data_IF_765602483050
#
_entry.id   IF_765602483050
#
_cell.length_a   1.000
_cell.length_b   1.000
_cell.length_c   1.000
_cell.angle_alpha   90.00
_cell.angle_beta   90.00
_cell.angle_gamma   90.00
#
_symmetry.space_group_name_H-M   'P 1'
#
loop_
_entity.id
_entity.type
_entity.pdbx_description
1 polymer ?
#
# COMPACT_ATOMS: atom_id res chain seq x y z
N UNK A 1 -4.40 -39.96 18.73
CA UNK A 1 -3.82 -39.27 20.19
C UNK A 1 -5.05 -38.77 21.06
N UNK A 2 -5.31 -39.79 21.82
CA UNK A 2 -6.37 -39.68 22.76
C UNK A 2 -5.52 -39.13 24.03
N UNK A 3 -5.66 -37.90 23.93
CA UNK A 3 -4.98 -36.95 25.56
C UNK A 3 -6.47 -36.10 26.23
N UNK A 4 -6.79 -36.27 27.43
CA UNK A 4 -7.63 -35.34 27.64
C UNK A 4 -7.61 -33.74 27.86
N UNK A 5 -7.93 -33.46 26.97
CA UNK A 5 -7.86 -32.31 26.83
C UNK A 5 -8.32 -31.23 27.77
N UNK A 6 -7.16 -30.60 28.36
CA UNK A 6 -7.59 -29.38 29.55
C UNK A 6 -8.02 -28.51 29.27
N UNK A 7 -8.31 -28.02 27.66
CA UNK A 7 -9.04 -27.11 27.24
C UNK A 7 -10.43 -27.62 27.06
N UNK A 8 -11.65 -26.60 27.90
CA UNK A 8 -12.99 -26.82 27.53
C UNK A 8 -13.36 -25.99 26.18
N UNK A 9 -13.19 -27.18 25.10
CA UNK A 9 -13.32 -26.44 23.84
C UNK A 9 -15.13 -26.41 23.29
N UNK A 10 -15.69 -24.43 23.22
CA UNK A 10 -16.89 -23.91 23.11
C UNK A 10 -16.82 -24.48 21.71
N UNK A 11 -17.98 -25.25 20.95
CA UNK A 11 -18.17 -25.31 19.83
C UNK A 11 -18.51 -24.29 19.30
N UNK A 12 -18.91 -23.07 19.55
CA UNK A 12 -19.11 -22.04 18.49
C UNK A 12 -18.09 -21.10 18.33
N UNK A 13 -16.83 -21.03 19.04
CA UNK A 13 -15.39 -21.21 18.91
C UNK A 13 -14.67 -21.56 17.73
N UNK A 14 -15.05 -22.66 18.06
CA UNK A 14 -14.27 -23.41 17.10
C UNK A 14 -15.12 -23.85 15.44
N UNK A 15 -16.60 -23.23 15.59
CA UNK A 15 -16.88 -23.24 14.20
C UNK A 15 -16.24 -21.58 13.72
N UNK A 16 -16.83 -20.53 13.93
CA UNK A 16 -16.28 -19.11 13.71
C UNK A 16 -14.48 -19.61 13.24
N UNK A 17 -13.64 -20.38 14.05
CA UNK A 17 -12.54 -20.31 13.98
C UNK A 17 -12.58 -21.46 12.27
N UNK A 18 -12.98 -22.13 12.29
CA UNK A 18 -13.26 -22.94 11.09
C UNK A 18 -14.17 -21.90 9.69
N UNK A 19 -14.69 -21.32 10.17
CA UNK A 19 -15.14 -20.30 9.28
C UNK A 19 -14.68 -19.52 8.54
N UNK A 20 -13.12 -19.05 9.47
CA UNK A 20 -11.98 -17.93 9.42
C UNK A 20 -11.49 -18.37 8.21
N UNK A 21 -10.79 -19.75 8.85
CA UNK A 21 -10.11 -20.32 8.11
C UNK A 21 -10.09 -21.14 6.26
N UNK A 22 -11.62 -21.29 6.52
CA UNK A 22 -12.34 -21.82 5.42
C UNK A 22 -12.75 -20.88 4.45
N UNK A 23 -13.04 -19.37 4.42
CA UNK A 23 -13.56 -18.30 3.58
C UNK A 23 -12.87 -18.51 2.39
N UNK A 24 -12.04 -19.27 2.13
CA UNK A 24 -11.07 -18.66 0.83
C UNK A 24 -11.67 -20.50 -0.03
N UNK A 25 -12.29 -21.18 0.63
CA UNK A 25 -12.66 -22.68 -0.44
C UNK A 25 -13.81 -22.17 -0.75
N UNK A 26 -14.69 -20.73 0.01
CA UNK A 26 -15.77 -20.55 -0.61
C UNK A 26 -15.78 -18.88 -1.43
N UNK A 27 -14.82 -18.71 -1.01
CA UNK A 27 -14.72 -17.32 -2.28
C UNK A 27 -15.11 -17.19 -3.52
N UNK A 28 -15.57 -16.06 -3.68
CA UNK A 28 -16.34 -16.18 -5.22
C UNK A 28 -15.39 -14.15 -5.66
N UNK A 29 -15.38 -14.09 -6.82
CA UNK A 29 -15.30 -12.84 -7.22
C UNK A 29 -16.74 -11.96 -7.38
N UNK A 30 -16.84 -11.48 -6.43
CA UNK A 30 -18.44 -10.74 -6.79
C UNK A 30 -17.75 -9.14 -7.62
N UNK A 31 -18.86 -8.50 -7.99
CA UNK A 31 -18.49 -7.17 -8.69
C UNK A 31 -18.07 -6.55 -7.16
N UNK A 32 -18.19 -6.62 -6.26
CA UNK A 32 -17.55 -5.56 -4.86
C UNK A 32 -16.70 -6.33 -4.42
N UNK A 33 -15.96 -7.90 -4.17
CA UNK A 33 -14.69 -8.26 -3.85
C UNK A 33 -13.99 -8.03 -4.59
N UNK A 34 -13.88 -8.21 -6.55
CA UNK A 34 -13.22 -7.77 -7.27
C UNK A 34 -12.82 -6.21 -7.19
N UNK A 35 -13.16 -5.38 -7.23
CA UNK A 35 -13.05 -3.69 -6.93
C UNK A 35 -12.33 -3.28 -5.58
N UNK A 36 -12.60 -4.24 -4.51
CA UNK A 36 -11.62 -4.08 -3.07
C UNK A 36 -10.50 -4.68 -3.57
N UNK A 37 -10.02 -6.08 -4.11
CA UNK A 37 -9.17 -6.46 -4.11
C UNK A 37 -7.89 -5.57 -5.98
N UNK A 38 -9.03 -5.65 -6.49
CA UNK A 38 -8.18 -4.68 -7.44
C UNK A 38 -7.47 -3.37 -6.98
N UNK A 39 -8.34 -2.52 -6.16
CA UNK A 39 -7.78 -0.94 -5.28
C UNK A 39 -6.84 -1.62 -4.74
N UNK A 40 -6.89 -2.21 -4.01
CA UNK A 40 -5.95 -3.17 -2.43
C UNK A 40 -4.71 -3.41 -3.06
N UNK A 41 -5.07 -4.15 -3.69
CA UNK A 41 -3.54 -4.89 -4.27
C UNK A 41 -3.26 -4.44 -5.80
N UNK A 42 -3.71 -3.96 -6.92
CA UNK A 42 -2.97 -3.22 -7.72
C UNK A 42 -3.20 -1.65 -7.60
N UNK A 43 -4.57 -0.72 -7.76
CA UNK A 43 -4.56 0.41 -7.70
C UNK A 43 -3.31 1.07 -6.75
N UNK A 44 -3.51 0.97 -5.73
CA UNK A 44 -3.02 1.33 -4.13
C UNK A 44 -1.48 1.20 -4.20
N UNK A 45 -1.20 0.75 -4.52
CA UNK A 45 0.43 -0.14 -4.29
C UNK A 45 1.21 0.60 -5.98
N UNK A 46 0.17 0.49 -7.03
CA UNK A 46 0.89 0.85 -8.41
C UNK A 46 0.86 2.28 -8.76
N UNK A 47 0.26 2.19 -7.69
CA UNK A 47 -0.16 4.26 -7.85
C UNK A 47 0.78 5.04 -6.72
N UNK A 48 0.82 4.59 -5.75
CA UNK A 48 2.62 4.65 -4.73
C UNK A 48 3.44 4.41 -5.28
N UNK A 49 3.57 3.63 -5.99
CA UNK A 49 5.21 3.09 -6.77
C UNK A 49 5.51 3.86 -7.58
N UNK A 50 4.43 4.41 -8.68
CA UNK A 50 4.43 5.33 -9.73
C UNK A 50 4.90 6.67 -9.34
N UNK A 51 3.97 7.02 -7.89
CA UNK A 51 4.55 8.79 -7.66
C UNK A 51 5.64 8.77 -6.87
N UNK A 52 6.18 7.61 -6.57
CA UNK A 52 7.24 7.67 -5.81
C UNK A 52 8.81 7.50 -6.59
N UNK A 53 8.57 6.63 -8.20
CA UNK A 53 9.16 7.06 -9.02
C UNK A 53 9.45 8.12 -9.71
N UNK A 54 8.35 8.91 -10.08
CA UNK A 54 8.69 10.20 -10.60
C UNK A 54 8.83 10.98 -9.49
N UNK A 55 8.57 10.92 -8.31
CA UNK A 55 9.29 12.26 -7.35
C UNK A 55 10.74 12.00 -6.78
N UNK A 56 10.92 10.77 -6.90
CA UNK A 56 12.45 10.36 -6.70
C UNK A 56 13.54 11.30 -7.17
N UNK A 57 14.43 11.19 -6.09
CA UNK A 57 15.79 12.24 -6.56
C UNK A 57 15.44 13.62 -7.76
N UNK A 58 13.96 13.74 -7.70
CA UNK A 58 14.09 15.31 -8.56
C UNK A 58 13.80 16.35 -7.49
N UNK A 59 14.12 15.86 -5.93
CA UNK A 59 14.26 17.14 -5.33
C UNK A 59 15.45 17.15 -4.49
N UNK A 60 15.93 18.06 -3.96
CA UNK A 60 17.19 18.47 -3.41
C UNK A 60 17.23 20.06 -2.66
N UNK A 61 17.20 19.69 -1.31
CA UNK A 61 16.62 21.17 -0.68
C UNK A 61 17.51 21.37 0.59
N UNK A 62 18.98 20.80 0.60
CA UNK A 62 20.26 20.55 1.30
C UNK A 62 20.87 22.08 0.86
N UNK A 63 20.73 23.36 1.87
CA UNK A 63 21.38 24.57 1.16
C UNK A 63 20.24 25.19 0.84
N UNK A 64 19.61 24.90 0.25
CA UNK A 64 18.98 26.03 -0.63
C UNK A 64 18.50 27.54 0.13
N UNK A 65 18.71 28.09 -0.49
CA UNK A 65 17.94 29.64 0.11
C UNK A 65 17.05 30.36 -0.77
N UNK A 66 16.08 31.08 -0.14
CA UNK A 66 14.92 32.14 -0.82
C UNK A 66 14.93 32.23 -2.42
N UNK A 67 14.16 31.55 -2.64
CA UNK A 67 14.06 31.83 -4.43
C UNK A 67 14.76 31.19 -5.54
N UNK A 68 15.71 30.17 -4.51
CA UNK A 68 16.28 29.07 -5.33
C UNK A 68 15.66 27.75 -5.51
N UNK A 69 15.35 27.54 -6.76
CA UNK A 69 14.89 26.08 -6.99
C UNK A 69 14.86 25.34 -6.28
N UNK A 70 14.39 24.30 -5.98
CA UNK A 70 14.27 22.92 -5.08
C UNK A 70 14.34 21.73 -6.21
N UNK A 71 14.30 21.78 -6.97
CA UNK A 71 14.51 21.04 -8.31
C UNK A 71 16.25 20.18 -7.90
N UNK A 72 16.61 19.69 -7.88
CA UNK A 72 17.59 18.58 -8.34
C UNK A 72 18.47 19.12 -9.68
N UNK A 73 17.58 19.59 -10.70
CA UNK A 73 18.25 19.42 -11.80
C UNK A 73 17.25 20.54 -12.38
N UNK A 74 17.76 21.81 -12.28
CA UNK A 74 16.81 23.65 -12.66
C UNK A 74 16.88 23.63 -13.78
N UNK A 75 16.03 24.13 -14.48
CA UNK A 75 16.36 24.33 -16.28
C UNK A 75 17.12 25.62 -16.20
N UNK A 76 18.20 25.87 -17.28
CA UNK A 76 18.72 26.56 -17.07
C UNK A 76 18.02 27.96 -17.78
N UNK A 77 17.26 28.01 -18.15
CA UNK A 77 15.78 29.17 -18.47
C UNK A 77 15.80 30.05 -17.46
N UNK A 78 15.57 29.54 -16.55
CA UNK A 78 15.15 30.32 -15.16
C UNK A 78 16.01 31.29 -14.91
N UNK A 79 17.21 31.02 -14.62
CA UNK A 79 18.35 31.75 -14.22
C UNK A 79 18.61 32.75 -14.77
N UNK A 80 18.57 32.53 -16.61
CA UNK A 80 19.06 34.02 -17.68
C UNK A 80 17.62 35.14 -17.62
N UNK A 81 16.55 34.68 -16.74
CA UNK A 81 15.55 35.60 -17.11
C UNK A 81 15.97 36.51 -15.69
N UNK A 82 17.01 36.12 -14.49
CA UNK A 82 17.49 37.18 -13.44
C UNK A 82 18.38 37.90 -13.46
N UNK A 83 19.18 37.88 -14.93
CA UNK A 83 20.27 38.76 -14.87
C UNK A 83 19.60 39.99 -16.36
#
# INVERSE_FOLDING_TARGET
MAGHGYVNNDPAVDRWNRMREDVYKHFRFTSRASWISLTGMVLVPGALLYLSAQQDSKWNWTGKQKGESLLSRPSQTVHAAEE
#
